data_IF_175867843519
#
_entry.id   IF_175867843519
#
_cell.length_a   1.000
_cell.length_b   1.000
_cell.length_c   1.000
_cell.angle_alpha   90.00
_cell.angle_beta   90.00
_cell.angle_gamma   90.00
#
_symmetry.space_group_name_H-M   'P 1'
#
loop_
_entity.id
_entity.type
_entity.pdbx_description
1 polymer ?
#
# COMPACT_ATOMS: atom_id res chain seq x y z
N UNK A 1 2.03 0.30 -3.08
CA UNK A 1 3.07 0.70 -2.23
C UNK A 1 3.52 2.45 -2.79
N UNK A 2 3.58 3.22 -1.93
CA UNK A 2 4.30 4.35 -2.20
C UNK A 2 5.71 4.70 -1.52
N UNK A 3 6.80 5.06 -3.08
CA UNK A 3 8.14 5.20 -2.03
C UNK A 3 8.79 6.99 -2.36
N UNK A 4 9.49 7.52 -1.81
CA UNK A 4 10.16 8.67 -1.86
C UNK A 4 11.19 8.09 -2.88
N UNK A 5 11.86 8.99 -3.61
CA UNK A 5 12.99 9.23 -4.93
C UNK A 5 13.85 8.28 -4.14
N UNK A 6 14.51 8.77 -2.95
CA UNK A 6 15.62 8.39 -2.09
C UNK A 6 15.40 7.52 -1.70
N UNK A 7 14.55 6.28 -1.34
CA UNK A 7 14.11 5.38 -0.84
C UNK A 7 14.25 4.26 -1.93
N UNK A 8 13.97 4.88 -3.18
CA UNK A 8 13.87 3.90 -4.56
C UNK A 8 15.49 3.96 -4.66
N UNK A 9 16.33 5.03 -4.65
CA UNK A 9 17.60 5.09 -5.05
C UNK A 9 18.51 4.65 -3.91
N UNK A 10 18.03 4.38 -3.00
CA UNK A 10 19.23 3.33 -2.13
C UNK A 10 18.36 1.33 -2.26
N UNK A 11 17.14 1.51 -2.31
CA UNK A 11 16.95 0.07 -2.21
C UNK A 11 17.83 -0.50 -3.71
N UNK A 12 17.87 0.77 -5.01
CA UNK A 12 18.62 0.09 -6.06
C UNK A 12 19.79 -0.16 -5.94
N UNK A 13 20.65 0.57 -4.97
CA UNK A 13 22.11 0.16 -5.27
C UNK A 13 22.18 -0.63 -4.16
N UNK A 14 21.42 -1.26 -3.40
CA UNK A 14 21.93 -2.79 -2.45
C UNK A 14 21.06 -4.12 -2.61
N UNK A 15 20.04 -3.80 -3.48
CA UNK A 15 19.35 -4.67 -3.72
C UNK A 15 19.09 -5.57 -5.26
N UNK A 16 19.28 -6.52 -5.20
CA UNK A 16 18.64 -7.60 -6.50
C UNK A 16 18.15 -8.58 -6.24
N UNK A 17 16.51 -9.22 -6.92
CA UNK A 17 15.84 -10.07 -7.22
C UNK A 17 16.57 -11.49 -7.27
N UNK A 18 16.62 -12.58 -6.90
CA UNK A 18 16.81 -13.71 -7.30
C UNK A 18 17.03 -14.43 -8.31
N UNK A 19 15.51 -14.11 -8.74
CA UNK A 19 15.10 -14.34 -9.81
C UNK A 19 13.52 -13.53 -10.49
N UNK A 20 13.53 -13.64 -11.77
CA UNK A 20 12.67 -12.70 -12.40
C UNK A 20 11.30 -13.51 -11.61
N UNK A 21 11.25 -14.29 -11.47
CA UNK A 21 9.21 -14.64 -10.94
C UNK A 21 9.73 -14.53 -9.29
N UNK A 22 10.55 -13.81 -8.39
CA UNK A 22 10.36 -13.04 -7.27
C UNK A 22 9.78 -11.87 -7.05
N UNK A 23 8.84 -12.34 -5.79
CA UNK A 23 7.39 -11.32 -5.67
C UNK A 23 8.35 -10.37 -5.03
N UNK A 24 8.04 -8.88 -5.98
CA UNK A 24 8.86 -7.67 -5.10
C UNK A 24 8.45 -7.20 -4.01
N UNK A 25 6.97 -7.44 -3.68
CA UNK A 25 6.51 -6.98 -2.27
C UNK A 25 7.07 -7.78 -1.04
N UNK A 26 7.43 -8.34 -1.30
CA UNK A 26 8.08 -9.70 -0.02
C UNK A 26 9.76 -9.20 -0.16
N UNK A 27 10.31 -8.97 -1.47
CA UNK A 27 11.70 -8.57 -1.98
C UNK A 27 11.86 -7.40 -1.19
N UNK A 28 11.43 -6.51 -1.32
CA UNK A 28 11.29 -4.89 -0.56
C UNK A 28 10.97 -4.90 0.72
N UNK A 29 9.83 -5.90 1.27
CA UNK A 29 9.00 -5.54 2.64
C UNK A 29 10.13 -5.97 3.65
N UNK A 30 9.61 -6.23 4.98
CA UNK A 30 9.97 -6.72 6.21
C UNK A 30 9.57 -8.03 6.61
N UNK A 31 10.87 -9.36 6.50
CA UNK A 31 10.40 -10.83 6.91
C UNK A 31 11.41 -10.85 8.15
N UNK A 32 10.78 -11.28 9.20
CA UNK A 32 11.56 -11.31 10.27
C UNK A 32 11.52 -13.11 10.30
N UNK A 33 12.45 -13.50 9.94
CA UNK A 33 13.07 -15.16 10.20
C UNK A 33 13.99 -14.89 11.25
N UNK A 34 14.05 -15.62 12.54
CA UNK A 34 14.46 -15.72 13.54
C UNK A 34 15.85 -16.98 13.62
N UNK A 35 16.83 -16.48 12.64
CA UNK A 35 17.88 -17.16 11.92
C UNK A 35 19.06 -15.81 12.17
N UNK A 36 19.66 -15.15 12.95
CA UNK A 36 20.89 -14.59 12.84
C UNK A 36 22.17 -15.19 12.91
N UNK A 37 21.94 -16.55 12.97
CA UNK A 37 23.34 -17.08 13.21
C UNK A 37 23.76 -18.27 12.15
N UNK A 38 23.01 -17.95 10.89
CA UNK A 38 23.47 -18.95 9.97
C UNK A 38 23.43 -17.90 8.64
N UNK A 39 23.81 -16.86 8.59
CA UNK A 39 23.22 -15.91 7.14
C UNK A 39 24.63 -15.30 6.34
N UNK A 40 25.62 -15.78 6.15
CA UNK A 40 26.63 -15.85 5.62
C UNK A 40 26.61 -16.11 4.22
N UNK A 41 25.74 -17.28 3.83
CA UNK A 41 25.86 -17.76 2.30
C UNK A 41 24.09 -18.23 1.57
N UNK A 42 23.01 -17.44 1.68
CA UNK A 42 22.00 -17.78 1.51
C UNK A 42 21.34 -16.68 1.56
N UNK A 43 22.06 -15.17 1.62
CA UNK A 43 21.52 -13.97 1.78
C UNK A 43 21.23 -13.07 1.17
N UNK A 44 20.61 -13.07 -0.38
CA UNK A 44 19.94 -12.75 -1.26
C UNK A 44 18.30 -12.48 -1.04
N UNK A 45 17.73 -13.16 -0.34
CA UNK A 45 16.35 -13.58 -0.70
C UNK A 45 15.50 -12.66 0.59
N UNK A 46 15.02 -11.29 0.01
CA UNK A 46 14.19 -10.96 1.16
C UNK A 46 13.78 -10.06 1.92
N UNK A 47 15.02 -8.87 2.06
CA UNK A 47 14.63 -8.20 2.78
C UNK A 47 15.67 -6.74 2.89
N UNK A 48 15.31 -6.12 1.54
CA UNK A 48 15.73 -4.48 1.32
C UNK A 48 15.39 -3.66 1.81
N UNK A 49 14.77 -3.05 2.14
CA UNK A 49 14.26 -1.46 2.87
C UNK A 49 14.82 -2.24 4.88
N UNK A 50 14.65 -3.21 5.29
CA UNK A 50 15.33 -3.59 6.45
C UNK A 50 16.84 -3.32 6.10
N UNK A 51 17.18 -4.05 5.54
CA UNK A 51 18.56 -4.41 5.37
C UNK A 51 19.89 -3.07 4.84
N UNK A 52 18.80 -2.31 3.93
CA UNK A 52 19.29 -0.51 4.14
C UNK A 52 18.58 -0.10 5.17
N UNK A 53 18.22 -0.13 6.12
CA UNK A 53 17.68 0.99 6.66
C UNK A 53 16.14 2.37 6.26
N UNK A 54 15.54 1.96 5.62
CA UNK A 54 14.57 2.08 5.05
C UNK A 54 13.50 1.80 5.59
N UNK A 55 12.86 2.81 6.58
CA UNK A 55 11.49 2.49 7.37
C UNK A 55 10.41 2.09 6.49
N UNK A 56 9.61 1.23 6.71
CA UNK A 56 8.56 0.51 6.13
C UNK A 56 6.98 1.23 7.17
N UNK A 57 6.04 2.03 6.61
CA UNK A 57 4.91 2.42 7.10
C UNK A 57 4.02 1.81 6.59
N UNK A 58 3.22 1.68 7.27
CA UNK A 58 1.61 0.69 7.28
C UNK A 58 0.96 1.84 7.38
N UNK A 59 -0.14 1.84 6.34
CA UNK A 59 -1.25 3.29 6.66
C UNK A 59 -2.58 2.37 6.01
N UNK A 60 -3.81 2.75 6.45
CA UNK A 60 -5.11 2.06 6.76
C UNK A 60 -5.74 2.62 5.75
N UNK A 61 -4.77 3.37 4.92
CA UNK A 61 -6.03 3.66 3.71
C UNK A 61 -5.21 3.66 2.58
N UNK A 62 -4.53 2.54 2.53
CA UNK A 62 -4.12 1.95 0.95
C UNK A 62 -4.98 0.51 1.49
N UNK A 63 -6.04 0.05 0.59
CA UNK A 63 -6.65 -0.94 0.83
C UNK A 63 -6.47 -2.17 -0.36
N UNK A 64 -6.31 -3.40 -0.51
CA UNK A 64 -5.59 -4.92 -0.85
C UNK A 64 -6.96 -5.03 -1.76
N UNK A 65 -7.94 -4.92 -1.36
CA UNK A 65 -9.49 -5.55 -2.25
C UNK A 65 -10.25 -4.62 -2.95
N UNK A 66 -11.44 -4.56 -3.34
CA UNK A 66 -12.33 -3.64 -3.92
C UNK A 66 -13.01 -2.97 -3.11
N UNK A 67 -13.62 -1.48 -3.42
CA UNK A 67 -14.16 -0.90 -2.19
C UNK A 67 -15.30 -1.53 -1.49
N UNK A 68 -16.17 -2.42 -2.17
CA UNK A 68 -17.00 -2.73 -2.07
C UNK A 68 -16.76 -4.25 -0.93
N UNK A 69 -15.61 -4.57 -0.92
CA UNK A 69 -14.95 -5.80 0.40
C UNK A 69 -14.86 -4.97 1.50
N UNK A 70 -15.22 -3.96 1.87
CA UNK A 70 -15.42 -2.71 2.84
C UNK A 70 -16.65 -2.22 3.19
N UNK A 71 -16.87 -2.56 4.77
CA UNK A 71 -17.93 -1.61 5.32
C UNK A 71 -17.65 -0.02 5.29
N UNK A 72 -19.19 0.60 4.68
CA UNK A 72 -18.83 1.74 4.22
C UNK A 72 -18.41 2.65 5.44
N UNK A 73 -18.87 2.08 6.57
CA UNK A 73 -18.69 3.17 8.11
C UNK A 73 -16.99 3.06 7.80
N UNK A 74 -16.20 1.83 7.80
CA UNK A 74 -15.09 2.05 7.56
C UNK A 74 -14.50 2.87 6.87
N UNK A 75 -14.88 2.80 5.30
CA UNK A 75 -14.27 3.94 4.09
C UNK A 75 -14.96 5.59 4.83
N UNK A 76 -15.45 5.45 5.69
CA UNK A 76 -15.96 6.96 5.79
C UNK A 76 -15.15 7.54 6.81
N UNK A 77 -14.16 6.33 7.60
CA UNK A 77 -13.39 6.89 8.96
C UNK A 77 -11.90 7.31 8.71
N UNK A 78 -11.65 7.02 7.46
CA UNK A 78 -10.45 7.13 7.09
C UNK A 78 -10.55 7.78 5.22
N UNK A 79 -10.41 8.54 4.77
CA UNK A 79 -9.96 8.62 3.16
C UNK A 79 -9.48 7.54 2.83
N UNK A 80 -9.94 6.45 1.89
CA UNK A 80 -8.84 5.63 0.85
C UNK A 80 -8.22 6.55 0.00
N UNK A 81 -6.99 6.17 0.18
CA UNK A 81 -5.73 6.52 -0.90
C UNK A 81 -5.68 6.03 -2.13
N UNK A 82 -5.88 4.43 -1.57
CA UNK A 82 -6.21 3.73 -3.06
C UNK A 82 -6.77 1.84 -2.89
N UNK A 83 -7.78 1.40 -3.96
CA UNK A 83 -8.10 -0.03 -4.07
C UNK A 83 -7.17 -0.78 -4.67
N UNK A 84 -6.75 -1.73 -4.50
CA UNK A 84 -6.01 -2.95 -5.38
C UNK A 84 -6.53 -3.61 -6.54
N UNK A 85 -8.55 -3.76 -6.69
CA UNK A 85 -9.19 -4.63 -6.95
C UNK A 85 -9.72 -4.44 -7.57
N UNK A 86 -10.49 -4.29 -8.87
CA UNK A 86 -11.49 -3.83 -9.68
C UNK A 86 -12.09 -4.53 -10.45
N UNK A 87 -12.06 -5.83 -10.06
CA UNK A 87 -13.21 -7.30 -10.74
C UNK A 87 -14.40 -7.05 -10.35
N UNK A 88 -15.77 -6.99 -11.19
CA UNK A 88 -17.05 -6.62 -11.14
C UNK A 88 -17.49 -5.30 -10.90
N UNK A 89 -16.83 -4.59 -10.84
CA UNK A 89 -17.50 -3.16 -10.54
C UNK A 89 -16.70 -1.94 -11.66
N UNK A 90 -17.41 -0.44 -11.44
CA UNK A 90 -17.22 0.38 -12.65
C UNK A 90 -16.07 1.47 -11.90
N UNK A 91 -14.89 1.32 -12.20
CA UNK A 91 -13.72 1.55 -11.73
C UNK A 91 -13.44 3.33 -11.61
N UNK A 92 -14.44 3.91 -12.80
CA UNK A 92 -14.67 5.31 -13.12
C UNK A 92 -15.57 5.85 -11.78
N UNK A 93 -16.71 5.04 -11.77
CA UNK A 93 -17.56 5.42 -10.43
C UNK A 93 -16.88 5.31 -9.02
N UNK A 94 -15.69 4.20 -9.01
CA UNK A 94 -15.31 3.75 -7.86
C UNK A 94 -14.64 5.01 -7.53
N UNK A 95 -13.52 5.43 -8.68
CA UNK A 95 -12.96 6.33 -8.60
C UNK A 95 -13.37 7.89 -8.11
N UNK A 96 -14.86 8.18 -8.42
CA UNK A 96 -15.10 9.88 -8.04
C UNK A 96 -15.89 9.25 -7.14
N UNK A 97 -16.66 7.95 -6.65
CA UNK A 97 -17.38 7.81 -5.02
C UNK A 97 -15.77 8.06 -4.13
N UNK A 98 -14.92 7.58 -3.73
CA UNK A 98 -14.12 7.02 -2.79
C UNK A 98 -12.47 8.45 -2.99
N UNK A 99 -12.21 8.45 -4.15
CA UNK A 99 -10.86 8.82 -4.91
C UNK A 99 -11.15 10.74 -5.11
N UNK A 100 -11.67 10.92 -5.77
CA UNK A 100 -12.04 12.38 -6.60
C UNK A 100 -12.59 12.90 -5.22
N UNK A 101 -11.16 13.90 -5.06
CA UNK A 101 -11.41 15.29 -4.10
C UNK A 101 -12.49 16.04 -4.11
N UNK A 102 -12.57 16.52 -5.11
CA UNK A 102 -13.91 17.21 -5.30
C UNK A 102 -15.63 16.46 -4.42
N UNK A 103 -15.22 15.44 -5.17
CA UNK A 103 -16.63 14.54 -4.64
C UNK A 103 -16.69 14.39 -3.33
N UNK A 104 -15.87 14.23 -2.94
CA UNK A 104 -15.15 13.84 -1.23
C UNK A 104 -15.45 15.00 -0.61
N UNK A 105 -15.77 16.74 -0.79
CA UNK A 105 -16.25 17.77 -0.95
C UNK A 105 -17.83 17.93 -0.86
N UNK A 106 -17.98 17.77 -1.70
CA UNK A 106 -19.07 17.91 -2.29
C UNK A 106 -20.28 17.15 -1.47
N UNK A 107 -20.16 15.70 -1.11
CA UNK A 107 -20.48 14.53 -0.36
C UNK A 107 -20.11 15.34 1.64
N UNK A 108 -19.79 15.84 1.70
CA UNK A 108 -19.49 16.07 2.95
C UNK A 108 -20.39 17.48 3.33
N UNK A 109 -20.67 18.46 2.55
CA UNK A 109 -20.68 19.38 2.34
C UNK A 109 -22.75 19.58 2.40
N UNK A 110 -23.09 18.22 1.86
CA UNK A 110 -24.55 17.50 1.49
C UNK A 110 -25.19 16.80 3.01
N UNK A 111 -23.68 15.94 3.37
CA UNK A 111 -24.27 15.41 4.68
C UNK A 111 -24.58 16.10 5.72
N UNK A 112 -23.68 17.31 5.95
CA UNK A 112 -23.82 18.14 7.25
C UNK A 112 -25.40 19.18 7.19
N UNK A 113 -26.00 19.50 5.21
CA UNK A 113 -27.12 20.06 5.49
C UNK A 113 -27.84 19.17 5.69
N UNK A 114 -28.17 17.90 5.83
CA UNK A 114 -29.13 16.56 6.23
C UNK A 114 -29.04 16.24 7.41
N UNK A 115 -28.30 17.10 8.50
CA UNK A 115 -28.08 16.92 10.07
C UNK A 115 -28.95 18.25 10.62
N UNK A 116 -29.56 18.73 9.95
CA UNK A 116 -30.02 20.31 10.62
C UNK A 116 -31.53 20.13 10.05
#
# INVERSE_FOLDING_TARGET
MVFSVSAVSTILSGCSCPTSDSPDDMIIGEYIYLFKYLFTLYSFLGLCAKALDVPILHNSAFHQARANDYAKAYLRKTAPISFHKFEDIDPYQDYMEYLHETYRTYNNVTQEHLEL
#
